data_IF_319321559222
#
_entry.id   IF_319321559222
#
_cell.length_a   1.000
_cell.length_b   1.000
_cell.length_c   1.000
_cell.angle_alpha   90.00
_cell.angle_beta   90.00
_cell.angle_gamma   90.00
#
_symmetry.space_group_name_H-M   'P 1'
#
loop_
_entity.id
_entity.type
_entity.pdbx_description
1 polymer ?
#
# COMPACT_ATOMS: atom_id res chain seq x y z
N UNK A 1 -9.31 -31.10 11.02
CA UNK A 1 -9.17 -29.70 10.90
C UNK A 1 -8.74 -28.85 9.64
N UNK A 2 -7.50 -28.40 9.27
CA UNK A 2 -6.84 -28.02 8.21
C UNK A 2 -8.00 -27.92 7.08
N UNK A 3 -8.22 -29.44 6.31
CA UNK A 3 -9.15 -29.19 5.29
C UNK A 3 -10.79 -29.06 5.53
N UNK A 4 -10.67 -28.84 6.55
CA UNK A 4 -12.28 -28.13 6.74
C UNK A 4 -12.45 -26.89 6.59
N UNK A 5 -11.60 -26.28 6.64
CA UNK A 5 -11.20 -24.82 7.32
C UNK A 5 -10.90 -24.29 5.72
N UNK A 6 -10.12 -24.69 5.37
CA UNK A 6 -8.90 -24.26 4.39
C UNK A 6 -9.19 -24.64 2.86
N UNK A 7 -9.76 -26.14 3.20
CA UNK A 7 -10.55 -26.77 1.81
C UNK A 7 -8.97 -26.72 0.76
N UNK A 8 -7.94 -27.96 1.49
CA UNK A 8 -6.91 -27.97 0.66
C UNK A 8 -7.28 -28.91 -0.61
N UNK A 9 -7.54 -29.74 -0.25
CA UNK A 9 -8.00 -30.35 -1.87
C UNK A 9 -8.47 -30.01 -2.80
N UNK A 10 -9.90 -28.77 -2.35
CA UNK A 10 -10.45 -28.36 -3.23
C UNK A 10 -10.02 -27.35 -3.94
N UNK A 11 -8.93 -26.66 -3.44
CA UNK A 11 -7.75 -25.89 -4.36
C UNK A 11 -6.38 -26.44 -4.74
N UNK A 12 -6.44 -27.80 -4.86
CA UNK A 12 -5.38 -28.30 -5.23
C UNK A 12 -4.17 -28.48 -5.04
N UNK A 13 -3.80 -27.82 -3.93
CA UNK A 13 -3.08 -27.31 -2.79
C UNK A 13 -2.87 -28.26 -1.21
N UNK A 14 -1.39 -28.19 -0.60
CA UNK A 14 -1.11 -29.17 0.45
C UNK A 14 -0.64 -28.32 1.52
N UNK A 15 -0.24 -28.95 2.78
CA UNK A 15 0.04 -28.11 3.45
C UNK A 15 1.50 -27.41 3.47
N UNK A 16 2.79 -28.51 2.98
CA UNK A 16 3.99 -27.75 2.95
C UNK A 16 3.54 -27.19 1.52
N UNK A 17 2.94 -26.79 0.67
CA UNK A 17 2.79 -25.77 -0.42
C UNK A 17 2.67 -24.68 0.16
N UNK A 18 1.27 -24.32 0.99
CA UNK A 18 0.88 -23.31 1.57
C UNK A 18 2.06 -22.64 2.28
N UNK A 19 3.11 -23.59 3.42
CA UNK A 19 3.72 -22.83 4.26
C UNK A 19 5.00 -22.11 3.20
N UNK A 20 5.51 -23.35 2.36
CA UNK A 20 6.35 -22.21 1.34
C UNK A 20 5.82 -21.31 0.82
N UNK A 21 4.61 -21.47 0.45
CA UNK A 21 4.74 -19.59 -0.13
C UNK A 21 3.92 -19.02 1.00
N UNK A 22 3.46 -19.02 1.87
CA UNK A 22 3.94 -17.97 3.30
C UNK A 22 4.76 -17.18 3.20
N UNK A 23 6.08 -18.56 3.82
CA UNK A 23 7.56 -17.70 3.99
C UNK A 23 7.76 -17.34 2.82
N UNK A 24 7.32 -17.09 1.63
CA UNK A 24 7.51 -16.46 -0.04
C UNK A 24 6.97 -15.07 0.14
N UNK A 25 5.73 -14.96 0.37
CA UNK A 25 4.93 -13.62 0.71
C UNK A 25 5.19 -13.01 1.47
N UNK A 26 5.65 -13.95 2.99
CA UNK A 26 6.36 -13.04 3.91
C UNK A 26 7.44 -12.03 3.48
N UNK A 27 8.39 -12.77 3.33
CA UNK A 27 9.83 -12.67 2.64
C UNK A 27 9.95 -11.33 1.74
N UNK A 28 8.87 -11.35 0.55
CA UNK A 28 8.41 -10.55 -0.44
C UNK A 28 8.03 -9.10 0.31
N UNK A 29 7.28 -9.22 1.14
CA UNK A 29 6.69 -8.09 2.12
C UNK A 29 7.33 -7.54 3.54
N UNK A 30 8.50 -8.14 3.69
CA UNK A 30 9.15 -8.16 4.95
C UNK A 30 10.21 -6.63 5.23
N UNK A 31 9.98 -6.20 3.63
CA UNK A 31 10.39 -4.71 4.09
C UNK A 31 9.48 -3.69 4.53
N UNK A 32 8.23 -4.06 4.96
CA UNK A 32 7.25 -2.80 5.65
C UNK A 32 7.58 -3.01 7.15
N UNK A 33 8.31 -3.95 7.41
CA UNK A 33 8.79 -3.71 9.12
C UNK A 33 10.14 -2.68 9.28
N UNK A 34 10.97 -2.31 7.93
CA UNK A 34 11.70 -0.99 7.82
C UNK A 34 11.03 -0.13 7.79
N UNK A 35 10.36 -0.03 6.45
CA UNK A 35 9.85 0.80 5.72
C UNK A 35 8.86 1.83 6.23
N UNK A 36 7.95 1.16 7.01
CA UNK A 36 6.87 1.56 7.43
C UNK A 36 6.73 2.58 8.91
N UNK A 37 7.98 1.92 9.95
CA UNK A 37 8.31 2.65 11.08
C UNK A 37 9.59 4.05 10.69
N UNK A 38 9.98 4.07 9.54
CA UNK A 38 11.06 4.51 8.86
C UNK A 38 9.89 5.88 8.35
N UNK A 39 8.65 6.15 8.13
CA UNK A 39 8.28 6.62 6.99
C UNK A 39 7.03 7.61 8.19
N UNK A 40 6.54 6.81 8.94
CA UNK A 40 5.46 7.45 10.06
C UNK A 40 6.19 8.44 11.10
N UNK A 41 7.68 7.41 11.11
CA UNK A 41 8.60 7.95 12.49
C UNK A 41 9.09 9.72 11.82
N UNK A 42 8.36 10.07 10.73
CA UNK A 42 8.67 11.38 10.27
C UNK A 42 7.82 12.49 10.97
N UNK A 43 7.13 11.63 11.25
CA UNK A 43 5.65 12.68 11.34
C UNK A 43 5.85 12.73 13.67
N UNK A 44 6.82 11.95 14.05
CA UNK A 44 7.18 12.43 15.34
C UNK A 44 6.64 10.97 16.26
N UNK A 45 6.09 10.13 15.24
CA UNK A 45 5.70 8.76 15.81
C UNK A 45 6.64 8.11 16.34
N UNK A 46 6.79 7.17 18.11
CA UNK A 46 7.91 6.38 18.15
C UNK A 46 8.11 5.22 17.46
N UNK A 47 9.35 5.30 16.66
CA UNK A 47 9.71 3.98 15.56
C UNK A 47 9.74 2.77 16.27
N UNK A 48 9.95 2.51 17.29
CA UNK A 48 10.07 1.15 17.67
C UNK A 48 9.01 0.75 18.29
N UNK A 49 7.44 1.67 18.37
CA UNK A 49 5.81 1.14 18.76
C UNK A 49 5.53 1.12 17.50
N UNK A 50 5.65 1.91 16.18
CA UNK A 50 5.06 1.74 14.82
C UNK A 50 5.77 0.21 14.56
N UNK A 51 6.68 -0.21 14.46
CA UNK A 51 7.27 -1.18 14.15
C UNK A 51 6.42 -2.50 15.10
N UNK A 52 6.10 -2.52 15.88
CA UNK A 52 5.35 -3.32 17.27
C UNK A 52 4.25 -3.00 16.15
N UNK A 53 3.39 -2.40 16.20
CA UNK A 53 1.78 -1.90 15.76
C UNK A 53 1.99 -2.34 14.46
N UNK A 54 2.74 -2.41 13.68
CA UNK A 54 2.81 -2.95 12.06
C UNK A 54 3.34 -4.11 12.03
N UNK A 55 3.63 -5.12 12.67
CA UNK A 55 3.74 -6.23 13.23
C UNK A 55 2.19 -7.03 13.20
N UNK A 56 1.95 -6.30 14.71
CA UNK A 56 0.42 -7.21 14.79
C UNK A 56 -0.74 -7.02 14.46
N UNK A 57 -0.52 -5.36 13.53
CA UNK A 57 -1.66 -5.22 12.49
C UNK A 57 -1.74 -6.22 11.35
N UNK A 58 -0.60 -6.21 10.62
CA UNK A 58 -0.25 -7.18 9.92
C UNK A 58 -1.02 -8.89 10.18
N UNK A 59 0.15 -9.06 11.41
CA UNK A 59 -0.46 -10.68 11.85
C UNK A 59 -2.04 -10.62 12.19
N UNK A 60 -2.77 -9.62 12.45
CA UNK A 60 -3.93 -9.60 13.03
C UNK A 60 -5.03 -10.15 11.43
N UNK A 61 -5.02 -9.06 10.47
CA UNK A 61 -5.20 -8.58 9.05
C UNK A 61 -4.82 -9.88 8.13
N UNK A 62 -3.59 -10.36 8.15
CA UNK A 62 -3.89 -11.57 7.39
C UNK A 62 -4.11 -12.97 8.32
N UNK A 63 -4.76 -12.73 9.17
CA UNK A 63 -5.13 -14.32 10.27
C UNK A 63 -6.74 -13.82 9.63
N UNK A 64 -7.06 -12.81 9.64
CA UNK A 64 -8.20 -12.48 9.50
C UNK A 64 -9.02 -12.60 8.23
N UNK A 65 -8.47 -12.54 7.18
CA UNK A 65 -8.33 -12.71 5.51
C UNK A 65 -7.93 -14.54 5.76
N UNK A 66 -7.19 -14.51 6.38
CA UNK A 66 -6.96 -16.33 6.23
C UNK A 66 -7.69 -17.18 6.69
N UNK A 67 -8.77 -16.72 7.81
CA UNK A 67 -9.62 -17.66 8.23
C UNK A 67 -11.24 -17.43 7.49
N UNK A 68 -11.47 -15.84 7.44
CA UNK A 68 -12.61 -14.95 7.15
C UNK A 68 -13.05 -16.00 5.83
N UNK A 69 -12.06 -15.47 4.86
CA UNK A 69 -11.90 -15.17 3.51
C UNK A 69 -11.55 -16.68 2.59
N UNK A 70 -10.40 -17.22 3.67
CA UNK A 70 -9.84 -18.43 2.93
C UNK A 70 -9.24 -17.92 1.49
N UNK A 71 -8.11 -16.81 1.51
CA UNK A 71 -7.23 -16.39 0.24
C UNK A 71 -5.80 -16.32 0.89
N UNK A 72 -5.16 -16.49 0.05
CA UNK A 72 -3.48 -16.58 0.17
C UNK A 72 -3.36 -15.42 0.03
N UNK A 73 -3.68 -14.12 0.78
CA UNK A 73 -3.35 -13.06 0.53
C UNK A 73 -3.18 -12.43 2.11
N UNK A 74 -1.42 -11.68 1.72
CA UNK A 74 -1.72 -11.33 3.64
C UNK A 74 -1.83 -9.41 3.41
N UNK A 75 -2.39 -9.02 4.58
CA UNK A 75 -2.55 -7.89 4.82
C UNK A 75 -1.18 -7.08 5.70
N UNK A 76 -1.02 -6.17 5.73
CA UNK A 76 -0.15 -5.06 6.07
C UNK A 76 -0.22 -3.57 5.74
N UNK A 77 0.42 -3.17 6.99
CA UNK A 77 0.17 -1.34 6.21
C UNK A 77 0.26 -0.79 5.21
N UNK A 78 -0.29 -0.53 4.27
CA UNK A 78 -0.45 0.22 2.72
C UNK A 78 0.62 0.92 2.27
N UNK A 79 1.51 0.89 1.44
CA UNK A 79 2.26 1.69 1.11
C UNK A 79 2.03 3.13 0.52
N UNK A 80 0.99 3.47 -0.73
CA UNK A 80 0.08 4.27 -0.30
C UNK A 80 -0.04 4.77 0.55
N UNK A 81 -1.08 4.52 1.12
CA UNK A 81 -1.62 4.94 2.85
C UNK A 81 -0.83 5.41 3.88
N UNK A 82 0.24 4.60 3.94
CA UNK A 82 1.57 5.42 4.71
C UNK A 82 2.14 6.74 4.31
N UNK A 83 2.45 6.91 3.60
CA UNK A 83 2.88 8.24 2.62
C UNK A 83 2.25 9.21 2.35
N UNK A 84 1.01 9.31 2.27
CA UNK A 84 -0.52 9.79 2.76
C UNK A 84 -0.87 10.26 3.58
N UNK A 85 -0.65 9.55 4.33
CA UNK A 85 -1.03 9.72 5.95
C UNK A 85 0.42 10.74 6.31
N UNK A 86 1.45 9.87 6.09
CA UNK A 86 2.94 10.93 6.57
C UNK A 86 2.94 12.45 6.01
N UNK A 87 3.26 12.21 4.77
CA UNK A 87 3.82 13.54 4.05
C UNK A 87 2.20 14.24 3.48
N UNK A 88 1.37 13.85 3.10
CA UNK A 88 -0.12 14.83 2.72
C UNK A 88 -0.74 15.51 3.97
N UNK A 89 -1.25 14.12 5.22
CA UNK A 89 -2.10 15.03 5.81
C UNK A 89 -1.04 15.31 7.22
N UNK A 90 -0.39 14.71 7.62
CA UNK A 90 0.45 15.43 8.74
C UNK A 90 1.73 16.39 8.06
N UNK A 91 2.71 16.29 7.61
CA UNK A 91 3.00 16.89 7.45
C UNK A 91 3.20 18.41 6.09
N UNK A 92 2.12 18.27 5.36
CA UNK A 92 1.63 18.98 4.38
C UNK A 92 0.80 20.11 4.88
N UNK A 93 -0.18 19.17 5.15
CA UNK A 93 -1.62 20.09 5.81
C UNK A 93 -1.47 20.25 7.48
N UNK A 94 -0.19 19.79 8.10
CA UNK A 94 0.34 20.27 9.38
C UNK A 94 -0.51 19.69 10.82
N UNK A 95 -1.34 18.70 10.16
CA UNK A 95 -2.38 17.71 11.21
C UNK A 95 -1.60 16.89 12.01
N UNK A 96 -2.05 16.40 13.41
CA UNK A 96 -1.09 15.80 14.44
C UNK A 96 -1.58 14.04 13.71
N UNK A 97 -0.61 13.40 14.23
CA UNK A 97 -0.48 11.95 13.66
C UNK A 97 -1.64 11.40 14.31
N UNK A 98 -2.04 12.01 15.71
CA UNK A 98 -3.30 11.58 16.26
C UNK A 98 -4.35 11.44 15.54
N UNK A 99 -4.57 13.03 15.57
CA UNK A 99 -5.85 13.47 14.17
C UNK A 99 -5.97 12.67 13.20
N UNK A 100 -4.75 12.69 12.42
CA UNK A 100 -4.35 11.31 11.03
C UNK A 100 -4.97 10.20 11.47
N UNK A 101 -4.72 9.43 12.32
CA UNK A 101 -5.07 8.06 13.12
C UNK A 101 -6.16 8.34 12.99
N UNK A 102 -7.24 9.38 13.77
CA UNK A 102 -8.46 8.97 14.16
C UNK A 102 -9.50 9.10 12.38
N UNK A 103 -8.79 9.65 11.69
CA UNK A 103 -9.14 9.88 10.21
C UNK A 103 -9.03 8.41 9.59
N UNK A 104 -7.99 7.79 9.79
CA UNK A 104 -7.28 6.51 9.36
C UNK A 104 -8.98 5.65 10.30
N UNK A 105 -9.16 5.50 10.92
CA UNK A 105 -10.34 4.74 12.06
C UNK A 105 -11.30 4.86 11.59
N UNK A 106 -11.71 6.44 11.25
CA UNK A 106 -13.53 6.28 10.63
C UNK A 106 -13.49 6.27 9.39
N UNK A 107 -12.27 6.47 8.88
CA UNK A 107 -12.42 5.73 7.17
C UNK A 107 -12.57 4.26 7.08
N UNK A 108 -12.02 3.44 7.81
CA UNK A 108 -11.89 2.09 8.11
C UNK A 108 -13.33 1.75 9.17
N UNK A 109 -13.83 1.97 9.52
CA UNK A 109 -14.94 2.01 10.58
C UNK A 109 -15.92 2.25 9.47
N UNK A 110 -16.56 3.44 8.26
CA UNK A 110 -16.94 3.36 7.35
C UNK A 110 -17.10 2.45 5.96
N UNK A 111 -15.50 2.04 5.77
CA UNK A 111 -15.47 0.87 4.41
C UNK A 111 -15.70 -0.51 5.14
N UNK A 112 -15.74 -0.64 6.75
CA UNK A 112 -16.39 -1.94 7.22
C UNK A 112 -18.26 -1.82 6.91
N UNK A 113 -18.77 -0.74 7.19
CA UNK A 113 -19.91 -0.46 6.61
C UNK A 113 -20.15 -0.66 5.39
N UNK A 114 -19.65 -0.38 4.58
CA UNK A 114 -19.94 -0.31 3.05
C UNK A 114 -19.66 -1.42 2.63
N UNK A 115 -18.93 -2.74 3.47
CA UNK A 115 -18.67 -3.74 2.76
C UNK A 115 -19.62 -4.93 3.31
N UNK A 116 -20.15 -4.39 4.85
CA UNK A 116 -21.43 -5.32 5.36
C UNK A 116 -22.42 -5.24 4.26
N UNK A 117 -22.53 -3.54 3.66
CA UNK A 117 -24.10 -3.31 3.05
C UNK A 117 -23.90 -3.66 1.78
N UNK A 118 -22.61 -4.63 1.23
CA UNK A 118 -22.51 -5.12 -0.31
C UNK A 118 -22.72 -3.20 -1.28
N UNK A 119 -22.43 -2.38 -1.02
CA UNK A 119 -22.44 -1.33 -1.74
C UNK A 119 -20.91 -1.00 -2.23
N UNK A 120 -19.72 -1.56 -1.26
CA UNK A 120 -18.80 -1.91 -1.86
C UNK A 120 -18.22 -1.92 -2.94
N UNK A 121 -18.80 -3.31 -3.31
CA UNK A 121 -18.59 -4.31 -4.52
C UNK A 121 -19.15 -3.42 -6.06
N UNK A 122 -20.65 -2.67 -5.46
CA UNK A 122 -20.95 -1.69 -6.41
C UNK A 122 -20.33 -1.18 -6.83
N UNK A 123 -19.27 0.05 -6.13
CA UNK A 123 -19.05 1.34 -6.09
C UNK A 123 -17.49 0.37 -7.21
N UNK A 124 -17.02 -0.82 -6.70
CA UNK A 124 -15.63 -1.28 -7.45
C UNK A 124 -15.98 -1.15 -8.81
N UNK A 125 -17.28 -2.20 -8.79
CA UNK A 125 -17.10 -2.70 -10.38
C UNK A 125 -17.89 -1.38 -11.79
N UNK A 126 -18.60 -0.27 -10.80
CA UNK A 126 -19.12 1.09 -11.58
C UNK A 126 -17.53 1.77 -12.07
N UNK A 127 -15.78 1.11 -11.86
CA UNK A 127 -15.00 2.46 -12.25
C UNK A 127 -14.39 1.56 -13.52
N UNK A 128 -14.19 1.85 -14.51
CA UNK A 128 -13.58 0.98 -15.34
C UNK A 128 -11.95 0.65 -15.30
N UNK A 129 -11.81 -0.83 -15.40
CA UNK A 129 -10.33 -0.93 -15.36
C UNK A 129 -9.35 -0.15 -15.57
N UNK A 130 -9.25 0.19 -16.78
CA UNK A 130 -8.96 1.95 -16.92
C UNK A 130 -8.02 2.44 -16.01
N UNK A 131 -9.42 3.30 -15.05
CA UNK A 131 -8.70 4.37 -14.06
C UNK A 131 -7.91 3.55 -12.90
N UNK A 132 -8.58 1.90 -12.42
CA UNK A 132 -8.38 1.73 -11.65
C UNK A 132 -6.84 1.02 -11.97
N UNK A 133 -6.01 0.76 -12.86
CA UNK A 133 -4.77 0.10 -12.95
C UNK A 133 -4.22 1.53 -13.23
N UNK A 134 -4.75 3.13 -13.67
CA UNK A 134 -4.23 4.24 -13.69
C UNK A 134 -3.76 4.91 -12.22
N UNK A 135 -4.59 4.26 -10.81
CA UNK A 135 -4.82 4.89 -9.76
C UNK A 135 -3.62 3.93 -9.07
N UNK A 136 -3.40 2.51 -9.36
CA UNK A 136 -2.16 1.48 -9.01
C UNK A 136 -1.32 2.38 -9.22
N UNK A 137 -0.99 2.70 -11.06
CA UNK A 137 0.45 2.83 -11.12
C UNK A 137 0.66 4.07 -10.84
N UNK A 138 -0.02 5.37 -10.28
CA UNK A 138 0.29 6.59 -9.58
C UNK A 138 0.45 6.71 -8.46
N UNK A 139 -0.16 5.89 -7.80
CA UNK A 139 0.46 5.61 -6.49
C UNK A 139 1.84 4.74 -6.29
N UNK A 140 2.29 4.23 -7.81
CA UNK A 140 3.63 3.46 -7.63
C UNK A 140 4.62 4.75 -7.85
N UNK A 141 4.04 5.78 -9.13
CA UNK A 141 4.81 6.86 -9.53
C UNK A 141 5.11 7.67 -8.24
N UNK A 142 4.30 8.10 -7.10
CA UNK A 142 3.85 9.12 -5.71
C UNK A 142 5.22 8.40 -4.92
N UNK A 143 5.53 6.91 -4.85
CA UNK A 143 6.60 5.89 -3.83
C UNK A 143 7.68 6.38 -4.85
N UNK A 144 7.50 6.22 -5.87
CA UNK A 144 8.95 6.42 -6.79
C UNK A 144 9.63 7.85 -6.45
N UNK A 145 8.52 8.64 -6.24
CA UNK A 145 9.26 9.97 -6.33
C UNK A 145 9.80 10.14 -4.61
N UNK A 146 9.05 9.59 -3.42
CA UNK A 146 9.60 9.49 -2.17
C UNK A 146 10.70 8.89 -2.03
N UNK A 147 10.82 7.84 -2.82
CA UNK A 147 11.76 7.02 -2.70
C UNK A 147 13.36 7.80 -3.14
N UNK A 148 13.25 8.63 -4.39
CA UNK A 148 14.25 9.29 -5.15
C UNK A 148 14.60 10.23 -4.11
N UNK A 149 13.91 10.84 -3.61
CA UNK A 149 13.65 11.85 -2.59
C UNK A 149 14.96 11.69 -1.19
N UNK A 150 13.63 10.69 -0.53
CA UNK A 150 14.62 9.79 0.33
C UNK A 150 16.14 9.29 0.81
N UNK A 151 16.53 8.96 -1.03
CA UNK A 151 17.35 8.64 -1.33
C UNK A 151 18.71 9.94 -1.86
N UNK A 152 17.88 11.10 -1.77
CA UNK A 152 18.52 12.61 -2.18
C UNK A 152 19.03 12.32 -3.58
N UNK A 153 18.08 11.64 -4.60
CA UNK A 153 18.32 11.85 -5.83
C UNK A 153 17.34 12.88 -5.99
N UNK A 154 16.72 12.70 -6.01
CA UNK A 154 15.80 13.82 -6.42
C UNK A 154 15.54 14.97 -5.00
N UNK A 155 15.48 15.84 -4.94
CA UNK A 155 15.68 17.37 -4.68
C UNK A 155 14.64 18.22 -4.88
N UNK A 156 14.15 19.23 -4.47
CA UNK A 156 13.22 20.75 -4.55
C UNK A 156 14.50 21.78 -5.62
N UNK A 157 13.53 21.67 -6.30
CA UNK A 157 14.13 23.34 -7.08
C UNK A 157 13.38 24.30 -7.26
N UNK A 158 13.70 25.36 -6.97
CA UNK A 158 12.64 26.61 -6.95
C UNK A 158 12.13 26.68 -8.62
N UNK A 159 13.10 26.18 -9.09
CA UNK A 159 12.76 27.00 -11.09
C UNK A 159 11.87 26.07 -11.59
N UNK A 160 12.10 24.47 -10.76
CA UNK A 160 11.82 23.14 -11.75
C UNK A 160 11.00 22.71 -10.97
N UNK A 161 10.60 22.87 -9.40
CA UNK A 161 10.01 22.25 -8.47
C UNK A 161 11.21 20.47 -8.37
N UNK A 162 11.41 20.26 -8.72
CA UNK A 162 12.55 18.64 -8.96
C UNK A 162 13.29 18.76 -9.69
N UNK A 163 14.70 19.02 -8.69
CA UNK A 163 16.08 18.88 -9.56
C UNK A 163 17.05 17.45 -9.02
N UNK A 164 18.22 17.45 -9.58
CA UNK A 164 19.14 16.83 -9.12
C UNK A 164 19.92 17.32 -7.56
N UNK A 165 19.90 15.73 -7.02
CA UNK A 165 20.76 15.75 -5.78
C UNK A 165 22.16 15.60 -5.88
N UNK A 166 22.90 15.86 -5.04
CA UNK A 166 24.27 15.69 -4.86
C UNK A 166 24.42 13.87 -5.07
N UNK A 167 25.05 13.77 -6.46
CA UNK A 167 25.07 11.54 -6.38
C UNK A 167 26.52 11.68 -5.60
N UNK A 168 27.57 12.46 -5.53
CA UNK A 168 28.88 12.06 -4.71
C UNK A 168 28.60 11.16 -3.30
N UNK A 169 27.38 11.54 -2.65
CA UNK A 169 27.20 11.48 -1.71
C UNK A 169 26.78 9.78 -1.10
N UNK A 170 27.08 9.56 -0.29
CA UNK A 170 27.04 7.57 0.12
C UNK A 170 25.54 7.47 0.02
N UNK A 171 24.56 8.28 0.33
CA UNK A 171 23.44 7.53 0.27
C UNK A 171 22.71 7.63 -1.28
N UNK A 172 22.52 8.56 -2.05
CA UNK A 172 22.38 8.32 -3.49
C UNK A 172 23.00 7.41 -3.95
N UNK A 173 24.29 7.18 -4.10
CA UNK A 173 25.13 5.66 -4.39
C UNK A 173 24.66 4.59 -4.08
N UNK A 174 24.31 4.34 -2.56
CA UNK A 174 23.85 3.14 -1.88
C UNK A 174 22.44 2.76 -2.64
N UNK A 175 21.59 3.61 -2.49
CA UNK A 175 20.46 3.75 -2.93
C UNK A 175 20.58 2.96 -4.15
N UNK A 176 21.05 3.46 -5.05
CA UNK A 176 21.16 2.95 -6.58
C UNK A 176 21.91 1.65 -6.84
N UNK A 177 23.00 1.70 -6.18
CA UNK A 177 23.33 0.23 -6.19
C UNK A 177 22.16 -1.00 -5.36
N UNK A 178 21.22 -0.91 -3.93
CA UNK A 178 20.70 -1.46 -4.00
C UNK A 178 19.42 -1.73 -4.71
N UNK A 179 19.33 -0.53 -5.66
CA UNK A 179 17.97 -0.96 -6.23
C UNK A 179 18.13 -1.75 -7.44
N UNK A 180 19.33 -1.44 -8.58
CA UNK A 180 20.17 -2.60 -8.77
C UNK A 180 19.99 -4.22 -8.90
N UNK A 181 20.92 -3.94 -7.19
CA UNK A 181 21.05 -5.16 -6.83
C UNK A 181 19.32 -6.24 -6.47
N UNK A 182 18.60 -5.46 -6.32
CA UNK A 182 16.47 -5.98 -5.75
C UNK A 182 16.47 -6.74 -6.90
N UNK A 183 16.54 -5.60 -7.81
CA UNK A 183 15.97 -5.92 -9.46
C UNK A 183 17.08 -7.30 -9.98
N UNK A 184 18.07 -7.27 -9.91
CA UNK A 184 18.96 -8.64 -10.44
C UNK A 184 18.42 -9.74 -9.92
N UNK A 185 18.09 -9.48 -8.70
CA UNK A 185 17.90 -10.69 -7.16
C UNK A 185 16.43 -11.20 -7.67
N UNK A 186 15.38 -10.25 -8.21
CA UNK A 186 14.62 -10.77 -8.57
C UNK A 186 14.42 -11.08 -10.12
N UNK A 187 15.54 -11.13 -10.97
CA UNK A 187 15.16 -11.08 -12.07
C UNK A 187 15.69 -12.92 -12.15
N UNK A 188 16.45 -13.16 -11.33
CA UNK A 188 17.26 -14.23 -10.46
C UNK A 188 16.33 -15.36 -9.76
N UNK A 189 15.09 -14.62 -9.45
CA UNK A 189 14.27 -15.39 -8.72
C UNK A 189 14.43 -15.52 -7.59
N UNK A 190 15.10 -15.21 -6.86
CA UNK A 190 15.63 -15.36 -5.37
C UNK A 190 14.67 -14.86 -4.87
N UNK A 191 14.12 -15.26 -3.80
CA UNK A 191 12.94 -15.16 -2.54
C UNK A 191 13.62 -14.32 -1.71
N UNK A 192 12.96 -13.46 -1.52
CA UNK A 192 13.34 -12.34 -0.57
C UNK A 192 14.55 -11.14 -1.28
N UNK A 193 13.85 -10.88 -2.29
CA UNK A 193 14.84 -9.75 -3.10
C UNK A 193 15.28 -8.64 -2.36
N UNK A 194 14.11 -7.95 -1.99
CA UNK A 194 13.90 -6.60 -1.59
C UNK A 194 14.38 -6.61 -0.37
N UNK A 195 14.00 -7.63 0.69
CA UNK A 195 14.89 -8.30 1.73
C UNK A 195 16.16 -8.17 1.54
N UNK A 196 17.10 -8.90 0.97
CA UNK A 196 18.14 -8.37 0.78
C UNK A 196 18.85 -7.56 0.69
N UNK A 197 18.32 -7.14 -0.62
CA UNK A 197 18.80 -5.43 -0.49
C UNK A 197 18.88 -4.20 0.27
N UNK A 198 17.70 -4.07 1.39
CA UNK A 198 17.94 -3.51 2.51
C UNK A 198 18.77 -3.48 3.40
N UNK A 199 19.05 -5.73 3.68
CA UNK A 199 19.85 -5.85 4.47
C UNK A 199 21.81 -5.63 3.78
N UNK A 200 22.08 -5.92 2.85
CA UNK A 200 23.02 -5.63 2.14
C UNK A 200 23.42 -3.94 1.82
N UNK A 201 22.42 -2.88 1.25
CA UNK A 201 22.97 -1.58 2.11
C UNK A 201 22.98 -1.09 3.13
N UNK A 202 22.05 -1.65 3.95
CA UNK A 202 22.41 -1.02 5.99
C UNK A 202 23.44 -1.67 6.17
N UNK A 203 24.02 -2.66 5.52
CA UNK A 203 25.45 -3.31 6.04
C UNK A 203 26.22 -2.62 5.46
N UNK A 204 26.61 -2.32 4.29
CA UNK A 204 27.40 -1.44 3.65
C UNK A 204 27.40 -0.02 4.45
N UNK A 205 26.58 0.52 4.46
CA UNK A 205 26.29 1.61 5.16
C UNK A 205 26.76 1.51 6.98
N UNK A 206 26.99 0.64 7.86
CA UNK A 206 27.61 0.52 9.16
C UNK A 206 28.99 0.29 8.83
N UNK A 207 29.14 -0.47 7.59
CA UNK A 207 30.80 -1.05 7.19
C UNK A 207 31.43 0.21 7.09
N UNK A 208 31.07 1.71 6.50
CA UNK A 208 31.30 2.69 5.93
C UNK A 208 31.28 3.73 7.43
N UNK A 209 30.67 3.71 8.26
CA UNK A 209 30.69 4.21 9.40
C UNK A 209 29.56 4.96 9.42
N UNK A 210 28.95 5.11 8.38
CA UNK A 210 27.28 6.43 8.23
C UNK A 210 26.57 5.66 8.85
N UNK A 211 26.43 4.57 9.47
CA UNK A 211 24.58 4.26 10.39
C UNK A 211 25.38 3.39 11.50
N UNK A 212 24.61 3.98 12.35
CA UNK A 212 24.96 2.76 13.59
C UNK A 212 24.59 1.42 13.93
N UNK A 213 25.20 0.62 14.56
CA UNK A 213 24.29 -0.88 14.08
C UNK A 213 23.22 -0.44 15.55
N UNK A 214 22.59 -0.79 15.62
CA UNK A 214 21.02 -0.62 16.81
C UNK A 214 21.17 -2.36 17.20
N UNK A 215 21.39 -3.50 16.92
CA UNK A 215 21.50 -4.73 17.27
C UNK A 215 20.72 -5.63 16.34
N UNK A 216 20.49 -7.13 16.85
CA UNK A 216 19.53 -8.18 15.91
C UNK A 216 18.47 -8.38 16.47
N UNK A 217 18.58 -8.82 17.64
CA UNK A 217 17.26 -9.13 18.71
C UNK A 217 17.19 -8.72 19.75
N UNK A 218 15.61 -8.06 20.08
CA UNK A 218 15.38 -7.90 21.73
C UNK A 218 14.44 -8.38 22.36
N UNK A 219 13.86 -7.95 23.23
CA UNK A 219 12.31 -8.14 23.58
C UNK A 219 11.93 -6.96 22.51
N UNK A 220 10.13 -7.09 22.34
CA UNK A 220 9.33 -6.35 21.51
C UNK A 220 9.57 -5.11 22.62
N UNK A 221 9.38 -3.75 21.79
CA UNK A 221 9.42 -2.62 22.20
C UNK A 221 8.02 -2.17 22.74
N UNK A 222 8.00 -1.38 23.58
CA UNK A 222 6.28 -1.07 24.27
C UNK A 222 5.64 -0.65 22.90
N UNK A 223 4.44 -1.02 22.73
CA UNK A 223 3.20 -0.59 21.87
C UNK A 223 2.69 0.90 22.96
N UNK A 224 3.15 1.07 24.21
CA UNK A 224 2.19 2.20 24.62
C UNK A 224 2.34 3.70 24.33
N UNK A 225 3.63 4.11 23.53
CA UNK A 225 3.70 4.73 22.97
C UNK A 225 2.92 5.37 21.71
N UNK A 226 1.99 4.23 20.77
CA UNK A 226 1.50 4.66 19.98
C UNK A 226 -0.51 4.17 20.14
N UNK A 227 -0.60 2.90 21.07
CA UNK A 227 -1.78 2.13 21.53
C UNK A 227 -2.55 3.25 22.02
N UNK A 228 -3.94 3.94 21.21
CA UNK A 228 -4.84 3.65 21.30
C UNK A 228 -5.00 5.49 21.54
N UNK A 229 -3.53 5.98 20.81
CA UNK A 229 -3.68 7.46 20.87
C UNK A 229 -4.13 8.60 19.66
N UNK A 230 -5.18 7.90 19.37
CA UNK A 230 -6.03 8.31 18.05
C UNK A 230 -6.78 9.13 18.45
N UNK A 231 -7.43 10.71 17.78
CA UNK A 231 -8.11 11.05 18.16
C UNK A 231 -9.62 11.35 17.12
N UNK A 232 -10.26 10.72 17.53
CA UNK A 232 -11.60 10.42 16.83
C UNK A 232 -12.05 12.32 16.72
N UNK A 233 -11.98 13.11 17.48
CA UNK A 233 -13.15 13.97 17.57
C UNK A 233 -11.96 15.26 16.81
N UNK A 234 -11.18 15.10 16.93
CA UNK A 234 -10.36 15.85 16.15
C UNK A 234 -10.53 15.86 14.77
N UNK A 235 -10.72 14.38 14.26
CA UNK A 235 -10.69 13.50 12.99
C UNK A 235 -12.39 14.39 12.22
N UNK A 236 -13.13 14.54 13.20
CA UNK A 236 -14.63 15.05 12.44
C UNK A 236 -14.76 16.35 12.37
N UNK A 237 -13.77 17.31 12.41
CA UNK A 237 -13.39 18.33 12.36
C UNK A 237 -13.75 18.57 10.64
N UNK A 238 -14.82 19.69 9.90
CA UNK A 238 -15.50 19.67 8.62
C UNK A 238 -14.06 19.95 7.74
N UNK A 239 -13.23 20.07 7.98
CA UNK A 239 -11.75 20.00 6.99
C UNK A 239 -11.02 18.81 6.58
N UNK A 240 -11.33 17.93 8.20
CA UNK A 240 -10.87 16.42 8.34
C UNK A 240 -11.71 15.33 7.44
N UNK A 241 -12.85 15.80 7.52
CA UNK A 241 -14.22 14.82 6.41
C UNK A 241 -13.63 14.68 5.19
N UNK A 242 -12.85 15.79 4.39
CA UNK A 242 -12.30 15.20 3.11
C UNK A 242 -10.85 14.45 3.09
N UNK A 243 -10.18 14.58 4.67
CA UNK A 243 -9.30 13.52 4.72
C UNK A 243 -9.83 11.90 4.76
N UNK A 244 -10.71 11.96 5.57
CA UNK A 244 -11.19 10.52 5.90
C UNK A 244 -11.84 10.10 4.42
N UNK A 245 -12.66 11.21 3.91
CA UNK A 245 -13.02 10.75 2.43
C UNK A 245 -11.98 10.54 1.20
N UNK A 246 -10.64 11.01 1.43
CA UNK A 246 -9.23 10.23 0.92
C UNK A 246 -8.64 9.20 1.06
N UNK A 247 -8.66 8.92 2.09
CA UNK A 247 -8.32 7.40 2.66
C UNK A 247 -9.26 6.63 2.89
N UNK A 248 -10.16 6.80 2.70
CA UNK A 248 -11.35 5.82 1.94
C UNK A 248 -11.65 5.33 0.67
N UNK A 249 -11.21 6.59 -0.47
CA UNK A 249 -10.83 6.32 -1.90
C UNK A 249 -9.62 5.78 -1.40
N UNK A 250 -8.97 6.21 -1.65
CA UNK A 250 -7.49 5.33 -2.01
C UNK A 250 -7.39 4.14 -1.29
N UNK A 251 -7.90 3.86 -0.11
CA UNK A 251 -7.44 1.98 0.47
C UNK A 251 -8.89 1.48 -0.62
N UNK A 252 -10.23 1.95 -0.44
CA UNK A 252 -10.92 1.28 -1.61
C UNK A 252 -9.93 0.78 -3.07
N UNK A 253 -8.96 1.83 -3.77
CA UNK A 253 -8.88 1.06 -5.22
C UNK A 253 -7.11 0.33 -5.05
N UNK A 254 -6.73 0.61 -4.03
CA UNK A 254 -5.41 -0.09 -3.42
C UNK A 254 -5.61 -1.24 -3.34
N UNK A 255 -6.53 -1.40 -2.23
CA UNK A 255 -6.76 -2.60 -1.47
C UNK A 255 -7.54 -4.03 -2.51
N UNK A 256 -8.75 -2.98 -3.69
CA UNK A 256 -9.34 -3.67 -4.57
C UNK A 256 -8.36 -4.38 -5.62
N UNK A 257 -7.56 -3.50 -6.27
CA UNK A 257 -6.49 -3.62 -6.91
C UNK A 257 -6.06 -4.74 -6.88
N UNK A 258 -5.43 -4.50 -5.82
CA UNK A 258 -4.11 -5.90 -5.15
C UNK A 258 -4.97 -7.24 -5.02
N UNK A 259 -6.20 -7.02 -4.56
CA UNK A 259 -6.72 -8.46 -4.38
C UNK A 259 -7.27 -9.01 -5.69
N UNK A 260 -7.28 -7.99 -6.59
CA UNK A 260 -8.23 -8.55 -7.79
C UNK A 260 -6.50 -9.03 -8.57
N UNK A 261 -5.44 -8.13 -8.75
CA UNK A 261 -4.42 -8.90 -9.23
C UNK A 261 -3.83 -10.00 -8.80
N UNK A 262 -3.93 -10.30 -7.41
CA UNK A 262 -3.37 -11.47 -6.92
C UNK A 262 -4.41 -12.44 -6.87
N UNK A 263 -5.62 -12.34 -7.14
CA UNK A 263 -6.67 -13.28 -7.21
C UNK A 263 -6.87 -13.95 -8.45
N UNK A 264 -6.53 -12.96 -9.47
CA UNK A 264 -6.12 -12.91 -10.74
C UNK A 264 -4.98 -13.89 -11.37
N UNK A 265 -3.70 -13.86 -10.26
CA UNK A 265 -2.54 -14.66 -10.58
C UNK A 265 -2.34 -16.00 -10.13
N UNK A 266 -3.80 -15.95 -8.94
CA UNK A 266 -3.88 -17.53 -8.17
C UNK A 266 -4.80 -18.12 -9.01
N UNK A 267 -5.37 -17.84 -9.95
CA UNK A 267 -6.49 -18.70 -10.58
C UNK A 267 -7.28 -18.73 -9.67
N UNK A 268 -8.00 -17.44 -8.63
CA UNK A 268 -9.05 -17.60 -7.79
C UNK A 268 -9.83 -16.79 -8.52
N UNK A 269 -10.29 -16.15 -9.64
CA UNK A 269 -11.38 -16.11 -10.02
C UNK A 269 -12.31 -16.42 -10.71
N UNK A 270 -13.84 -16.15 -10.41
CA UNK A 270 -14.97 -16.85 -11.01
C UNK A 270 -15.11 -17.09 -12.74
N UNK A 271 -15.93 -17.35 -13.07
CA UNK A 271 -15.74 -17.68 -14.88
C UNK A 271 -16.22 -16.36 -15.11
N UNK A 272 -17.41 -15.53 -14.65
CA UNK A 272 -17.74 -14.53 -14.65
C UNK A 272 -17.04 -13.28 -14.90
N UNK A 273 -15.73 -13.33 -14.41
CA UNK A 273 -14.55 -12.44 -14.21
C UNK A 273 -14.87 -11.43 -13.20
N UNK A 274 -15.75 -11.66 -11.97
CA UNK A 274 -15.55 -11.86 -10.60
C UNK A 274 -14.75 -12.64 -9.65
N UNK A 275 -13.95 -11.76 -8.48
CA UNK A 275 -13.94 -12.42 -6.69
C UNK A 275 -15.25 -13.29 -6.30
N UNK A 276 -15.24 -14.23 -6.08
CA UNK A 276 -16.59 -14.90 -5.53
C UNK A 276 -16.64 -15.02 -4.37
N UNK A 277 -16.03 -14.32 -3.09
CA UNK A 277 -15.95 -13.98 -2.01
C UNK A 277 -15.30 -12.34 -1.37
N UNK A 278 -15.63 -11.90 -2.43
CA UNK A 278 -14.66 -10.40 -2.41
C UNK A 278 -15.51 -9.62 -0.98
N UNK A 279 -16.36 -9.67 -0.86
CA UNK A 279 -17.52 -8.93 0.35
C UNK A 279 -16.25 -9.72 1.86
N UNK A 280 -15.74 -11.04 1.79
CA UNK A 280 -15.29 -11.29 2.99
C UNK A 280 -13.96 -10.70 3.19
N UNK A 281 -13.21 -10.88 1.92
CA UNK A 281 -11.88 -10.18 1.82
C UNK A 281 -12.26 -8.68 1.92
N UNK A 282 -12.84 -8.06 1.85
CA UNK A 282 -12.95 -6.43 2.19
C UNK A 282 -13.39 -6.29 3.86
N UNK A 283 -13.98 -7.10 4.26
CA UNK A 283 -14.55 -7.43 5.72
C UNK A 283 -12.96 -7.23 6.37
N UNK A 284 -12.09 -8.51 5.78
CA UNK A 284 -10.92 -9.23 6.52
C UNK A 284 -9.71 -7.51 6.57
N UNK A 285 -10.24 -7.10 5.67
CA UNK A 285 -9.00 -5.78 4.89
C UNK A 285 -9.82 -4.65 5.76
N UNK A 286 -11.11 -4.04 5.64
CA UNK A 286 -11.53 -2.97 6.80
C UNK A 286 -11.52 -3.48 8.39
N UNK A 287 -11.53 -4.78 9.11
CA UNK A 287 -11.32 -4.46 10.04
C UNK A 287 -9.76 -4.72 10.16
N UNK A 288 -8.78 -5.10 9.64
CA UNK A 288 -7.54 -5.01 9.97
C UNK A 288 -6.72 -3.37 9.74
N UNK A 289 -8.04 -3.03 9.13
CA UNK A 289 -7.33 -1.24 9.04
C UNK A 289 -7.85 -0.98 10.42
N UNK A 290 -8.88 -0.97 11.08
CA UNK A 290 -9.27 -0.61 12.18
C UNK A 290 -8.53 -1.20 13.55
N UNK A 291 -8.08 -2.28 13.30
CA UNK A 291 -6.87 -2.84 14.60
C UNK A 291 -5.84 -2.08 14.42
N UNK A 292 -5.34 -1.81 12.81
CA UNK A 292 -4.22 -1.11 12.74
C UNK A 292 -3.83 0.40 13.55
N UNK A 293 -5.41 1.46 13.10
CA UNK A 293 -5.62 2.07 13.26
C UNK A 293 -5.42 2.39 15.04
N UNK A 294 -5.57 1.85 15.67
CA UNK A 294 -6.01 1.28 17.39
C UNK A 294 -4.62 1.20 17.45
N UNK A 295 -4.16 0.27 16.97
CA UNK A 295 -2.65 -0.23 17.52
C UNK A 295 -1.36 0.79 17.16
N UNK A 296 -1.71 2.05 16.69
CA UNK A 296 -1.05 2.74 15.97
C UNK A 296 -0.11 2.95 14.60
N UNK A 297 -0.51 2.67 13.64
CA UNK A 297 -0.12 2.37 12.00
C UNK A 297 -1.26 2.82 11.27
N UNK A 298 -0.83 2.97 10.05
CA UNK A 298 -1.92 3.69 8.86
C UNK A 298 -2.34 2.62 8.51
N UNK A 299 -3.55 2.67 7.38
CA UNK A 299 -4.19 2.08 7.23
C UNK A 299 -3.71 0.45 6.54
N UNK A 300 -3.96 -0.52 7.05
CA UNK A 300 -4.07 -1.97 6.74
C UNK A 300 -4.39 -1.98 5.47
N UNK A 301 -3.79 -2.33 4.31
CA UNK A 301 -4.39 -2.95 3.42
C UNK A 301 -3.87 -4.38 2.63
N UNK A 302 -4.19 -5.20 1.77
CA UNK A 302 -3.91 -5.76 0.72
C UNK A 302 -2.80 -5.80 0.23
N UNK A 303 -1.53 -6.94 0.06
CA UNK A 303 -0.39 -6.93 -0.56
C UNK A 303 0.38 -7.48 -1.29
N UNK A 304 0.54 -6.50 -2.53
CA UNK A 304 0.81 -7.00 -3.65
C UNK A 304 2.04 -8.26 -4.12
N UNK A 305 2.73 -7.76 -3.56
CA UNK A 305 3.73 -9.40 -2.75
C UNK A 305 3.21 -10.40 -2.86
N UNK A 306 1.74 -10.93 -2.06
CA UNK A 306 1.19 -12.62 -2.03
C UNK A 306 1.46 -12.83 -3.29
N UNK A 307 1.18 -11.93 -4.47
CA UNK A 307 1.64 -12.66 -6.04
C UNK A 307 2.58 -13.25 -6.07
N UNK A 308 3.93 -13.23 -5.41
CA UNK A 308 5.23 -14.18 -4.93
C UNK A 308 4.75 -15.49 -4.53
N UNK A 309 4.24 -15.56 -3.04
CA UNK A 309 3.48 -16.83 -2.28
C UNK A 309 2.59 -17.59 -3.33
N UNK A 310 1.80 -17.15 -4.23
CA UNK A 310 1.24 -17.31 -4.97
C UNK A 310 1.34 -17.62 -6.10
N UNK A 311 2.83 -17.90 -6.77
CA UNK A 311 3.25 -17.86 -7.60
C UNK A 311 4.23 -19.02 -7.01
N UNK A 312 4.48 -19.50 -6.09
CA UNK A 312 5.07 -20.52 -5.00
C UNK A 312 3.99 -21.54 -5.18
N UNK A 313 2.76 -21.03 -5.31
CA UNK A 313 1.55 -22.78 -5.10
C UNK A 313 0.50 -22.13 -3.96
N UNK A 314 0.59 -21.29 -3.43
CA UNK A 314 -0.17 -20.90 -2.24
C UNK A 314 -1.71 -20.64 -2.84
N UNK A 315 -2.35 -21.28 -2.27
CA UNK A 315 -4.12 -21.11 -2.89
C UNK A 315 -5.23 -20.96 -2.08
N UNK A 316 -4.84 -21.05 -0.29
CA UNK A 316 -6.05 -20.87 0.55
C UNK A 316 -5.10 -19.58 1.81
N UNK A 317 -6.50 -19.59 2.63
CA UNK A 317 -5.99 -18.68 4.05
C UNK A 317 -4.76 -19.73 4.42
N UNK A 318 -4.20 -20.61 4.61
CA UNK A 318 -3.28 -20.83 5.36
C UNK A 318 -1.92 -20.49 5.32
N UNK A 319 -1.38 -19.98 3.64
CA UNK A 319 -0.79 -19.01 3.43
C UNK A 319 -0.55 -17.76 4.19
N UNK A 320 -1.68 -17.27 4.49
CA UNK A 320 -2.05 -15.64 5.09
C UNK A 320 -1.82 -16.07 6.57
N UNK A 321 -2.13 -17.49 7.18
CA UNK A 321 -2.09 -18.01 8.56
C UNK A 321 -0.40 -17.50 8.86
N UNK A 322 0.62 -18.75 8.03
CA UNK A 322 1.74 -18.60 8.20
C UNK A 322 2.58 -17.43 8.08
N UNK A 323 2.21 -16.53 7.08
CA UNK A 323 2.55 -15.09 6.96
C UNK A 323 2.19 -14.07 8.62
N UNK A 324 1.04 -14.19 9.45
CA UNK A 324 0.62 -13.80 10.12
C UNK A 324 1.40 -14.23 11.37
N UNK A 325 2.12 -15.54 11.13
CA UNK A 325 2.67 -16.63 12.18
C UNK A 325 4.48 -15.82 12.40
N UNK A 326 4.90 -15.36 10.99
CA UNK A 326 6.22 -14.92 10.75
C UNK A 326 6.38 -13.14 11.05
N UNK A 327 4.92 -12.25 10.79
CA UNK A 327 5.16 -11.42 11.45
C UNK A 327 5.04 -11.49 13.08
N UNK A 328 4.30 -12.07 13.75
CA UNK A 328 4.43 -12.15 15.48
C UNK A 328 6.05 -12.58 15.52
N UNK A 329 6.35 -13.55 14.68
CA UNK A 329 8.40 -13.51 15.03
C UNK A 329 9.00 -12.27 15.11
N UNK A 330 8.35 -11.48 14.09
CA UNK A 330 9.42 -10.68 13.46
C UNK A 330 9.23 -9.64 14.70
N UNK A 331 8.46 -9.44 15.40
CA UNK A 331 8.60 -8.73 16.59
C UNK A 331 9.74 -8.97 17.61
N UNK A 332 10.58 -10.00 17.42
CA UNK A 332 11.99 -9.82 18.31
C UNK A 332 12.91 -9.39 17.50
N UNK A 333 12.86 -8.74 16.18
CA UNK A 333 13.98 -8.24 15.56
C UNK A 333 13.99 -6.74 15.48
N UNK A 334 13.27 -5.90 16.44
CA UNK A 334 12.82 -4.43 16.03
C UNK A 334 14.62 -4.09 16.02
N UNK A 335 15.41 -4.26 16.87
CA UNK A 335 16.69 -3.58 16.62
C UNK A 335 17.30 -3.74 15.10
N UNK A 336 16.71 -4.54 14.63
CA UNK A 336 17.44 -4.94 13.06
C UNK A 336 16.70 -3.72 12.45
N UNK A 337 15.63 -3.26 12.75
CA UNK A 337 14.53 -2.10 12.15
C UNK A 337 14.85 -0.81 12.56
N UNK A 338 15.79 -0.38 13.71
CA UNK A 338 16.31 0.34 14.14
C UNK A 338 17.81 1.05 13.59
N UNK A 339 18.25 -0.34 13.32
CA UNK A 339 19.42 -0.19 12.10
C UNK A 339 19.89 0.06 10.74
N UNK A 340 18.58 0.56 9.87
CA UNK A 340 18.05 0.32 8.68
C UNK A 340 17.78 1.88 8.56
N UNK A 341 18.64 3.24 7.76
CA UNK A 341 18.93 4.27 7.83
C UNK A 341 17.97 4.05 6.21
N UNK A 342 17.06 5.31 6.21
CA UNK A 342 15.75 5.83 5.54
C UNK A 342 16.10 5.59 3.92
N UNK A 343 17.29 6.10 3.54
CA UNK A 343 18.35 5.83 2.12
C UNK A 343 18.14 4.02 2.04
N UNK A 344 18.50 3.07 2.88
CA UNK A 344 18.57 1.65 2.44
C UNK A 344 16.80 1.20 2.27
N UNK A 345 15.55 1.76 2.84
CA UNK A 345 14.35 1.29 2.54
C UNK A 345 13.83 1.96 0.99
N UNK A 346 14.27 3.31 0.79
CA UNK A 346 14.77 3.59 -0.67
C UNK A 346 14.69 2.92 -1.47
N UNK A 347 15.37 1.86 -2.02
CA UNK A 347 15.23 1.15 -2.87
C UNK A 347 14.56 -0.01 -3.04
N UNK A 348 13.84 -0.10 -2.09
CA UNK A 348 12.32 -1.36 -1.87
C UNK A 348 11.53 -0.54 -2.08
N UNK A 349 10.89 0.69 -1.84
CA UNK A 349 10.37 1.64 -2.54
C UNK A 349 10.33 1.76 -3.80
N UNK A 350 11.08 2.01 -4.31
CA UNK A 350 11.68 1.96 -5.98
C UNK A 350 11.13 0.91 -6.46
N UNK A 351 11.57 -0.34 -5.94
CA UNK A 351 11.09 -1.75 -6.50
C UNK A 351 9.56 -1.93 -6.70
N UNK A 352 8.73 -1.62 -5.33
CA UNK A 352 7.32 -1.37 -5.15
C UNK A 352 6.63 -0.54 -6.35
N UNK A 353 7.06 0.36 -6.54
CA UNK A 353 7.18 1.43 -7.51
C UNK A 353 7.05 0.84 -9.15
N UNK A 354 7.99 0.04 -9.11
CA UNK A 354 7.97 -0.71 -10.62
C UNK A 354 6.90 -1.53 -10.77
N UNK A 355 6.56 -2.48 -9.57
CA UNK A 355 5.92 -3.49 -9.82
C UNK A 355 3.94 -2.68 -9.76
N UNK A 356 3.94 -1.66 -9.24
CA UNK A 356 2.61 -0.83 -9.52
C UNK A 356 2.45 -0.38 -10.64
N UNK A 357 3.55 0.02 -11.35
CA UNK A 357 3.32 0.67 -12.68
C UNK A 357 2.97 -0.44 -13.93
N UNK A 358 3.12 -1.50 -13.31
CA UNK A 358 3.16 -2.78 -14.37
C UNK A 358 1.53 -2.58 -14.74
N UNK A 359 0.97 -2.26 -13.96
CA UNK A 359 -0.75 -2.33 -14.52
C UNK A 359 -0.53 -1.39 -15.70
N UNK A 360 -0.06 -0.44 -15.97
CA UNK A 360 -0.43 0.34 -16.85
C UNK A 360 0.02 -0.29 -18.84
N UNK A 361 0.66 -1.67 -18.41
CA UNK A 361 0.27 -2.31 -19.67
C UNK A 361 -0.55 -3.07 -20.26
N UNK A 362 -1.60 -2.99 -18.78
CA UNK A 362 -2.97 -3.72 -19.13
C UNK A 362 -4.31 -2.70 -19.71
N UNK A 363 -3.41 -1.50 -20.22
CA UNK A 363 -4.33 -0.37 -20.98
C UNK A 363 -4.29 -0.58 -21.94
N UNK A 364 -5.68 0.08 -22.80
CA UNK A 364 -5.40 -0.24 -24.16
C UNK A 364 -4.75 1.59 -24.92
N UNK A 365 -4.13 1.71 -25.35
CA UNK A 365 -3.07 3.00 -26.09
C UNK A 365 -3.73 3.92 -26.92
N UNK A 366 -4.04 2.28 -27.85
CA UNK A 366 -4.55 3.05 -28.96
C UNK A 366 -5.67 4.09 -29.04
N UNK A 367 -6.42 3.39 -27.97
CA UNK A 367 -7.64 4.53 -27.85
C UNK A 367 -7.76 5.62 -26.86
N UNK A 368 -7.32 7.25 -27.67
CA UNK A 368 -6.75 8.27 -26.87
C UNK A 368 -7.83 8.52 -25.86
N UNK A 369 -9.00 8.25 -25.89
CA UNK A 369 -10.35 8.71 -24.67
C UNK A 369 -10.43 7.44 -23.89
N UNK A 370 -9.50 6.53 -23.54
CA UNK A 370 -9.26 5.69 -22.44
C UNK A 370 -7.67 6.34 -21.93
N UNK A 371 -6.66 6.44 -23.17
CA UNK A 371 -5.29 6.96 -22.28
C UNK A 371 -4.92 8.37 -21.85
N UNK A 372 -5.47 9.00 -21.95
CA UNK A 372 -5.71 10.43 -21.74
C UNK A 372 -5.91 10.67 -20.32
N UNK A 373 -7.23 10.33 -20.11
CA UNK A 373 -7.30 10.24 -18.33
C UNK A 373 -6.37 9.20 -17.44
N UNK A 374 -5.96 8.04 -17.99
CA UNK A 374 -5.14 7.14 -17.07
C UNK A 374 -3.62 7.57 -17.17
N UNK A 375 -3.23 8.86 -18.44
CA UNK A 375 -1.73 9.43 -17.83
C UNK A 375 -1.97 10.31 -16.79
N UNK A 376 -3.18 11.41 -16.95
CA UNK A 376 -3.61 12.57 -16.03
C UNK A 376 -3.77 11.93 -14.68
N UNK A 377 -4.40 10.51 -14.69
CA UNK A 377 -4.58 10.03 -12.88
C UNK A 377 -3.35 9.75 -12.42
N UNK A 378 -2.58 9.16 -13.20
CA UNK A 378 -1.10 8.91 -12.83
C UNK A 378 -0.25 9.61 -12.74
N UNK A 379 0.11 10.56 -13.44
CA UNK A 379 1.31 12.02 -13.16
C UNK A 379 0.63 12.70 -12.05
N UNK A 380 -0.71 12.80 -12.17
CA UNK A 380 -0.81 13.90 -10.87
C UNK A 380 -1.27 13.79 -9.46
N UNK A 381 -0.88 12.38 -9.06
CA UNK A 381 -0.33 12.65 -7.77
C UNK A 381 0.96 12.77 -7.33
N UNK A 382 2.35 11.97 -8.07
CA UNK A 382 3.52 12.82 -7.73
C UNK A 382 3.64 14.00 -7.61
N UNK A 383 2.80 14.65 -8.73
CA UNK A 383 3.14 16.05 -9.08
C UNK A 383 2.57 17.16 -8.58
N UNK A 384 1.61 16.88 -7.60
CA UNK A 384 0.49 17.55 -7.15
C UNK A 384 0.53 16.66 -5.15
N UNK A 385 1.47 15.89 -5.46
CA UNK A 385 2.00 14.84 -4.04
C UNK A 385 0.99 14.74 -3.04
N UNK A 386 -0.41 14.20 -3.95
CA UNK A 386 -1.89 14.39 -3.13
C UNK A 386 -1.91 13.29 -4.03
N UNK A 387 -2.65 11.67 -3.61
CA UNK A 387 -3.39 11.00 -3.82
C UNK A 387 -5.10 10.82 -4.63
N UNK A 388 -5.42 11.75 -3.45
CA UNK A 388 -6.40 11.77 -3.71
C UNK A 388 -7.09 13.23 -4.94
N UNK A 389 -5.94 13.89 -5.23
CA UNK A 389 -6.10 15.39 -6.45
C UNK A 389 -5.97 14.22 -7.71
N UNK A 390 -5.12 13.04 -7.51
CA UNK A 390 -5.03 12.08 -8.84
C UNK A 390 -6.09 11.34 -9.15
N UNK A 391 -6.77 11.27 -8.23
CA UNK A 391 -7.83 10.46 -8.40
C UNK A 391 -9.08 11.41 -8.79
N UNK A 392 -9.24 12.70 -8.63
CA UNK A 392 -10.08 13.64 -8.89
C UNK A 392 -9.96 13.76 -10.23
N UNK A 393 -8.78 14.56 -10.24
CA UNK A 393 -8.51 14.80 -12.16
C UNK A 393 -8.59 13.96 -12.84
N UNK A 394 -8.07 12.54 -12.72
CA UNK A 394 -8.50 11.18 -13.36
C UNK A 394 -10.23 11.07 -13.71
N UNK A 395 -10.95 11.41 -12.84
CA UNK A 395 -12.18 10.86 -12.99
C UNK A 395 -12.87 12.07 -13.95
N UNK A 396 -12.53 13.25 -13.55
CA UNK A 396 -12.87 14.19 -14.60
C UNK A 396 -12.44 14.43 -16.04
N UNK A 397 -11.54 14.22 -15.74
CA UNK A 397 -10.90 13.80 -16.75
C UNK A 397 -11.41 12.99 -17.98
N UNK A 398 -11.70 11.55 -17.42
CA UNK A 398 -12.60 10.28 -18.25
C UNK A 398 -13.73 10.96 -18.38
N UNK A 399 -14.66 11.71 -17.58
CA UNK A 399 -15.91 11.89 -17.85
C UNK A 399 -16.44 13.05 -18.82
N UNK A 400 -15.29 13.72 -18.71
CA UNK A 400 -15.01 15.26 -19.49
C UNK A 400 -14.82 14.83 -21.28
N UNK A 401 -13.86 13.74 -21.15
CA UNK A 401 -13.52 13.03 -22.31
C UNK A 401 -14.32 12.30 -23.10
N UNK A 402 -14.97 11.55 -22.52
CA UNK A 402 -16.40 10.57 -23.12
C UNK A 402 -17.24 11.56 -23.10
N UNK A 403 -17.72 12.43 -22.68
CA UNK A 403 -18.93 13.18 -22.99
C UNK A 403 -18.50 13.99 -24.38
N UNK A 404 -17.91 14.76 -24.20
CA UNK A 404 -17.37 15.15 -25.49
C UNK A 404 -17.04 14.59 -26.49
N UNK A 405 -16.67 12.83 -26.78
CA UNK A 405 -16.19 12.31 -27.53
C UNK A 405 -17.56 11.73 -28.10
N UNK A 406 -18.86 11.71 -27.72
CA UNK A 406 -19.72 11.40 -28.11
C UNK A 406 -19.90 9.64 -27.38
N UNK A 407 -19.06 8.99 -26.74
CA UNK A 407 -19.16 8.30 -25.84
C UNK A 407 -19.73 7.91 -24.88
N UNK A 408 -21.03 8.37 -24.79
CA UNK A 408 -21.86 8.12 -23.47
C UNK A 408 -22.42 6.71 -22.65
N UNK A 409 -22.17 6.07 -23.29
CA UNK A 409 -22.51 4.83 -23.39
C UNK A 409 -21.44 4.06 -22.54
N UNK A 410 -20.48 4.74 -22.31
CA UNK A 410 -19.20 3.57 -21.41
C UNK A 410 -19.60 4.91 -20.11
N UNK A 411 -20.31 5.12 -20.18
CA UNK A 411 -20.12 5.91 -18.33
C UNK A 411 -21.10 5.85 -17.73
N UNK A 412 -20.78 5.45 -16.47
CA UNK A 412 -21.31 5.00 -15.42
C UNK A 412 -22.01 6.23 -14.60
N UNK A 413 -23.72 6.19 -13.77
CA UNK A 413 -23.89 7.23 -13.32
C UNK A 413 -23.33 7.69 -12.04
N UNK A 414 -22.53 6.30 -11.56
CA UNK A 414 -21.66 7.09 -10.65
C UNK A 414 -20.15 7.66 -10.40
N UNK A 415 -19.69 7.23 -11.65
CA UNK A 415 -18.46 8.63 -12.00
C UNK A 415 -18.62 9.37 -12.76
N UNK A 416 -20.13 9.94 -13.35
CA UNK A 416 -20.35 11.17 -13.29
C UNK A 416 -20.79 12.04 -12.05
N UNK A 417 -21.70 11.25 -11.27
CA UNK A 417 -21.81 11.93 -9.99
C UNK A 417 -20.03 12.29 -9.23
N UNK A 418 -19.35 11.25 -9.39
CA UNK A 418 -18.46 11.09 -8.58
C UNK A 418 -16.89 12.35 -9.36
N UNK A 419 -17.20 12.64 -10.31
CA UNK A 419 -16.31 13.62 -11.30
C UNK A 419 -17.15 14.93 -10.79
N UNK A 420 -18.50 15.20 -10.42
CA UNK A 420 -19.28 16.67 -10.27
C UNK A 420 -18.52 16.98 -9.10
N UNK A 421 -18.86 15.87 -8.28
CA UNK A 421 -18.16 15.83 -6.45
C UNK A 421 -16.74 16.50 -6.51
N UNK A 422 -16.17 15.77 -7.19
CA UNK A 422 -14.93 15.98 -7.38
C UNK A 422 -14.42 17.80 -8.29
N UNK A 423 -15.24 18.22 -9.43
CA UNK A 423 -15.25 19.56 -9.65
C UNK A 423 -15.31 20.59 -8.59
N UNK A 424 -16.73 20.36 -7.48
CA UNK A 424 -17.14 21.05 -6.65
C UNK A 424 -16.05 21.38 -5.35
N UNK A 425 -15.21 20.41 -5.04
CA UNK A 425 -14.35 20.75 -4.79
C UNK A 425 -12.96 20.96 -4.91
N UNK A 426 -12.65 20.48 -5.69
CA UNK A 426 -11.07 21.49 -6.73
C UNK A 426 -11.81 22.71 -6.95
N UNK A 427 -12.79 23.19 -7.19
CA UNK A 427 -13.13 24.56 -7.62
C UNK A 427 -13.61 25.39 -6.42
N UNK A 428 -14.59 25.20 -5.75
CA UNK A 428 -15.13 25.56 -4.94
C UNK A 428 -14.22 25.78 -3.24
N UNK A 429 -13.35 24.44 -2.62
CA UNK A 429 -13.47 24.28 -1.30
C UNK A 429 -11.96 24.36 -1.58
N UNK A 430 -10.92 24.73 -1.94
CA UNK A 430 -9.69 25.00 -2.09
C UNK A 430 -9.35 24.83 -0.52
N UNK A 431 -9.43 23.70 0.10
CA UNK A 431 -7.90 24.18 1.39
C UNK A 431 -6.99 22.88 1.16
#
# INVERSE_FOLDING_TARGET
>A
MLEKLFQLKAHNTNVRTEILAGITTFLAMAYILFVNPSILGETGMDKGAVFVATCLAAAIGSTVMGLIANYPIALAPGMGLNAFFTYTVVLHMGHTWQVALGAVFISAVLFFLLSIFRIREWIINSIPLPLRSAIAAGIGLFLALIALHNAGIVVANPATLVGLGDLKQPAPILATLGFVLIVALEALAVRGAVLIGILAVTIVSILLGVTPFGGVTSMPPSLAPTFLQLDIKGALDIGLVSVIFAFLFVDLFDNSGTLIGVAKRAGLMGKDGHMPKMGRALIADSTAAMAGSLLGTSTTTSYIESAAGVSAGGRTGLTAIVVALLFLLALFFSPLAASVPAFATAPALLFVAVLMTSGLAEIDWDDITVAAPVVITALAMPFTYSIANGIAFGFIAWTAIKLLSGRYRELNPALVILSILFVIKLGWFNA
#
